data_IF_033580699231
#
_entry.id   IF_033580699231
#
_cell.length_a   1.000
_cell.length_b   1.000
_cell.length_c   1.000
_cell.angle_alpha   90.00
_cell.angle_beta   90.00
_cell.angle_gamma   90.00
#
_symmetry.space_group_name_H-M   'P 1'
#
loop_
_entity.id
_entity.type
_entity.pdbx_description
1 polymer ?
#
# COMPACT_ATOMS: atom_id res chain seq x y z
N UNK A 1 21.85 7.75 -5.68
CA UNK A 1 21.00 7.76 -7.08
C UNK A 1 20.71 8.65 -7.97
N UNK A 2 21.22 8.69 -8.77
CA UNK A 2 20.99 10.66 -10.10
C UNK A 2 19.55 10.00 -10.76
N UNK A 3 18.77 10.85 -10.59
CA UNK A 3 17.60 11.05 -11.29
C UNK A 3 16.97 10.51 -12.37
N UNK A 4 16.32 9.18 -12.43
CA UNK A 4 15.73 8.76 -13.82
C UNK A 4 14.53 9.86 -13.88
N UNK A 5 14.83 11.09 -14.29
CA UNK A 5 13.08 11.05 -14.71
C UNK A 5 12.79 10.61 -15.57
N UNK A 6 12.27 9.90 -15.92
CA UNK A 6 11.26 8.78 -17.01
C UNK A 6 9.85 9.25 -16.95
N UNK A 7 9.07 9.67 -18.23
CA UNK A 7 7.67 9.38 -18.14
C UNK A 7 6.82 8.95 -17.89
N UNK A 8 5.94 9.03 -17.29
CA UNK A 8 5.14 8.19 -16.09
C UNK A 8 4.42 6.96 -17.53
N UNK A 9 4.02 7.09 -18.70
CA UNK A 9 3.41 6.31 -19.79
C UNK A 9 4.62 5.88 -20.71
N UNK A 10 5.97 5.92 -20.35
CA UNK A 10 6.84 5.43 -21.67
C UNK A 10 7.74 4.23 -20.98
N UNK A 11 7.83 3.14 -21.73
CA UNK A 11 8.25 1.54 -21.19
C UNK A 11 9.87 1.85 -21.28
N UNK A 12 10.31 1.47 -19.87
CA UNK A 12 11.63 1.90 -20.14
C UNK A 12 12.69 0.75 -19.78
N UNK A 13 13.59 0.70 -19.91
CA UNK A 13 14.57 -0.37 -20.00
C UNK A 13 14.95 -0.46 -18.81
N UNK A 14 14.88 -1.51 -18.13
CA UNK A 14 15.30 -1.90 -16.44
C UNK A 14 16.63 -2.83 -15.94
N UNK A 15 17.70 -2.69 -15.25
CA UNK A 15 18.51 -3.71 -15.05
C UNK A 15 18.15 -5.06 -14.45
N UNK A 16 18.48 -6.19 -14.60
CA UNK A 16 17.99 -7.13 -13.74
C UNK A 16 17.95 -7.18 -12.86
N UNK A 17 19.60 -6.78 -12.02
CA UNK A 17 19.48 -6.74 -10.07
C UNK A 17 17.83 -5.48 -10.44
N UNK A 18 18.02 -4.43 -10.52
CA UNK A 18 17.28 -3.97 -10.45
C UNK A 18 15.57 -3.89 -9.88
N UNK A 19 15.46 -4.77 -11.06
CA UNK A 19 13.82 -5.67 -11.34
C UNK A 19 13.88 -6.74 -10.27
N UNK A 20 15.03 -7.19 -9.86
CA UNK A 20 14.98 -7.77 -8.39
C UNK A 20 14.76 -7.17 -7.58
N UNK A 21 15.01 -5.92 -7.37
CA UNK A 21 14.61 -5.27 -6.28
C UNK A 21 13.38 -5.06 -6.47
N UNK A 22 12.57 -4.56 -6.98
CA UNK A 22 11.47 -4.38 -7.49
C UNK A 22 10.32 -5.39 -7.05
N UNK A 23 11.32 -6.98 -7.45
CA UNK A 23 10.47 -8.05 -7.26
C UNK A 23 10.37 -8.20 -5.94
N UNK A 24 11.13 -7.97 -5.11
CA UNK A 24 11.06 -8.35 -3.71
C UNK A 24 10.41 -7.49 -2.91
N UNK A 25 9.97 -5.50 -3.36
CA UNK A 25 9.19 -4.99 -2.81
C UNK A 25 7.86 -5.28 -3.36
N UNK A 26 7.51 -6.51 -3.96
CA UNK A 26 6.18 -6.78 -4.64
C UNK A 26 5.65 -8.10 -3.65
N UNK A 27 6.83 -8.57 -3.59
CA UNK A 27 6.53 -9.73 -2.45
C UNK A 27 6.40 -9.37 -0.89
N UNK A 28 7.08 -8.45 -0.48
CA UNK A 28 6.79 -7.68 0.80
C UNK A 28 5.90 -7.53 1.03
N UNK A 29 5.13 -5.99 -0.72
CA UNK A 29 3.76 -5.63 -0.20
C UNK A 29 2.51 -6.62 -0.34
N UNK A 30 2.85 -7.41 -0.81
CA UNK A 30 1.55 -8.46 -0.56
C UNK A 30 1.24 -9.01 0.56
N UNK A 31 2.74 -9.28 1.18
CA UNK A 31 2.76 -10.75 2.23
C UNK A 31 2.13 -9.76 3.46
N UNK A 32 2.70 -8.49 3.61
CA UNK A 32 2.13 -7.36 4.25
C UNK A 32 0.73 -7.06 4.24
N UNK A 33 0.33 -7.23 3.27
CA UNK A 33 -1.16 -6.68 2.91
C UNK A 33 -2.10 -8.11 3.02
N UNK A 34 -1.22 -9.27 3.45
CA UNK A 34 -2.19 -10.43 3.45
C UNK A 34 -2.30 -10.92 5.39
N UNK A 35 -1.01 -10.78 5.68
CA UNK A 35 -0.81 -10.80 7.11
C UNK A 35 -1.79 -9.89 7.83
N UNK A 36 -1.38 -8.69 7.42
CA UNK A 36 -2.36 -7.10 7.72
C UNK A 36 -3.56 -7.49 7.79
N UNK A 37 -4.91 -8.01 7.06
CA UNK A 37 -5.93 -8.95 6.19
C UNK A 37 -6.34 -9.88 7.32
N UNK A 38 -5.05 -10.59 7.62
CA UNK A 38 -5.83 -11.69 8.33
C UNK A 38 -5.90 -11.48 10.27
N UNK A 39 -4.70 -10.51 10.65
CA UNK A 39 -4.87 -9.99 11.77
C UNK A 39 -5.80 -9.14 12.18
N UNK A 40 -6.34 -8.15 11.20
CA UNK A 40 -7.47 -7.22 11.23
C UNK A 40 -8.73 -8.56 11.47
N UNK A 41 -9.15 -9.17 10.80
CA UNK A 41 -10.49 -9.84 10.85
C UNK A 41 -10.57 -10.88 11.94
N UNK A 42 -8.63 -11.95 12.50
CA UNK A 42 -8.85 -12.05 13.84
C UNK A 42 -8.70 -11.85 14.84
N UNK A 43 -8.02 -10.04 14.86
CA UNK A 43 -8.50 -9.69 16.41
C UNK A 43 -9.34 -8.97 16.83
N UNK A 44 -9.69 -9.21 18.26
CA UNK A 44 -10.86 -8.54 18.74
C UNK A 44 -11.14 -7.20 18.65
N UNK A 45 -11.69 -6.05 18.64
CA UNK A 45 -11.72 -4.82 18.08
C UNK A 45 -12.52 -4.01 19.09
N UNK A 46 -12.30 -2.72 19.44
CA UNK A 46 -13.36 -1.97 20.13
C UNK A 46 -14.98 -2.23 19.87
N UNK A 47 -15.73 -1.92 20.27
CA UNK A 47 -17.04 -2.60 20.38
C UNK A 47 -17.79 -1.79 18.64
N UNK A 48 -17.23 -0.40 18.88
CA UNK A 48 -18.29 0.41 17.93
C UNK A 48 -17.64 -0.11 16.58
N UNK A 49 -15.83 -0.22 16.35
CA UNK A 49 -15.66 -0.93 14.97
C UNK A 49 -16.10 -2.19 14.66
N UNK A 50 -16.40 -3.00 15.46
CA UNK A 50 -17.00 -3.96 15.01
C UNK A 50 -18.40 -3.53 14.73
N UNK A 51 -19.10 -3.21 15.47
CA UNK A 51 -20.17 -3.27 14.60
C UNK A 51 -20.53 -1.76 12.89
N UNK A 52 -18.98 -1.40 13.12
CA UNK A 52 -18.99 -0.38 11.96
C UNK A 52 -18.63 -1.91 10.80
N UNK A 53 -17.84 -2.29 11.16
CA UNK A 53 -17.20 -3.42 10.34
C UNK A 53 -18.88 -4.60 9.86
N UNK A 54 -19.69 -4.62 10.69
CA UNK A 54 -20.51 -5.94 10.38
C UNK A 54 -21.47 -5.11 9.41
N UNK A 55 -21.80 -4.29 9.89
CA UNK A 55 -22.45 -3.17 8.75
C UNK A 55 -22.27 -3.48 7.38
N UNK A 56 -20.91 -3.13 7.26
CA UNK A 56 -20.31 -3.37 6.14
C UNK A 56 -20.27 -3.90 5.05
N UNK A 57 -19.72 -5.17 5.63
CA UNK A 57 -20.07 -6.84 5.26
C UNK A 57 -21.11 -7.17 4.87
N UNK A 58 -22.51 -6.77 5.88
CA UNK A 58 -23.63 -6.95 5.41
C UNK A 58 -23.88 -6.36 4.18
N UNK A 59 -23.74 -5.40 3.97
CA UNK A 59 -23.72 -3.95 2.78
C UNK A 59 -23.53 -5.07 1.30
N UNK A 60 -22.14 -5.20 2.35
CA UNK A 60 -21.32 -5.81 0.76
C UNK A 60 -21.99 -7.30 0.33
N UNK A 61 -22.68 -8.09 0.78
CA UNK A 61 -23.12 -9.30 0.29
C UNK A 61 -23.88 -9.03 -0.09
N UNK A 62 -24.86 -7.91 -0.14
CA UNK A 62 -26.42 -7.57 -0.84
C UNK A 62 -26.08 -6.57 -1.90
N UNK A 63 -25.34 -5.89 -1.68
CA UNK A 63 -24.76 -5.00 -3.16
C UNK A 63 -23.37 -5.51 -4.30
N UNK A 64 -23.33 -7.14 -4.55
CA UNK A 64 -22.78 -7.61 -5.20
C UNK A 64 -21.86 -7.06 -7.00
N UNK A 65 -22.34 -6.20 -7.07
CA UNK A 65 -22.99 -5.83 -8.41
C UNK A 65 -22.31 -4.24 -9.05
N UNK A 66 -21.86 -4.02 -7.45
CA UNK A 66 -21.68 -2.35 -8.13
C UNK A 66 -20.02 -2.44 -7.52
N UNK A 67 -19.42 -2.65 -7.19
CA UNK A 67 -18.00 -2.33 -7.04
C UNK A 67 -16.22 -1.94 -8.20
N UNK A 68 -17.01 -2.27 -9.40
CA UNK A 68 -16.23 -2.17 -10.72
C UNK A 68 -16.39 -0.31 -11.04
N UNK A 69 -17.17 -0.02 -10.65
CA UNK A 69 -17.76 1.18 -11.09
C UNK A 69 -17.69 2.54 -10.11
N UNK A 70 -18.15 1.99 -9.03
CA UNK A 70 -18.70 3.38 -7.78
C UNK A 70 -17.71 3.55 -6.93
N UNK A 71 -16.61 2.98 -7.13
CA UNK A 71 -15.62 2.98 -5.82
C UNK A 71 -15.18 4.30 -5.35
N UNK A 72 -14.86 5.80 -5.88
CA UNK A 72 -14.58 6.65 -5.48
C UNK A 72 -16.46 7.05 -4.87
N UNK A 73 -17.23 6.47 -4.63
CA UNK A 73 -18.43 7.31 -3.87
C UNK A 73 -18.74 6.19 -2.44
N UNK A 74 -18.01 5.40 -2.23
CA UNK A 74 -17.76 4.47 -0.77
C UNK A 74 -16.36 4.83 -0.24
N UNK A 75 -15.78 5.61 -0.83
CA UNK A 75 -14.49 5.92 -0.51
C UNK A 75 -14.26 7.21 0.43
N UNK A 76 -15.51 8.09 -0.22
CA UNK A 76 -15.56 9.30 0.66
C UNK A 76 -16.80 8.82 1.82
N UNK A 77 -16.20 8.57 2.94
CA UNK A 77 -17.28 9.02 3.95
C UNK A 77 -17.40 9.85 4.06
N UNK A 78 -18.90 9.82 3.87
CA UNK A 78 -19.77 10.85 4.17
C UNK A 78 -19.65 11.79 5.12
N UNK A 79 -19.59 13.35 4.78
CA UNK A 79 -19.19 13.93 5.86
C UNK A 79 -19.39 13.45 7.27
N UNK A 80 -20.33 12.98 7.21
CA UNK A 80 -20.71 12.24 8.77
C UNK A 80 -20.54 10.91 9.14
N UNK A 81 -19.12 10.68 8.57
CA UNK A 81 -18.37 9.37 8.90
C UNK A 81 -17.74 9.30 10.02
N UNK A 82 -17.85 7.98 11.08
CA UNK A 82 -17.21 8.74 12.34
C UNK A 82 -16.04 8.09 12.10
N UNK A 83 -14.73 7.89 13.10
CA UNK A 83 -13.49 7.90 13.26
C UNK A 83 -13.75 5.76 12.98
N UNK A 84 -14.61 5.21 13.27
CA UNK A 84 -14.88 3.68 13.78
C UNK A 84 -15.39 3.67 12.51
N UNK A 85 -16.15 3.98 11.63
CA UNK A 85 -16.61 3.97 10.37
C UNK A 85 -15.41 3.58 9.35
N UNK A 86 -14.43 4.75 9.62
CA UNK A 86 -13.45 4.88 8.66
C UNK A 86 -11.99 3.84 9.18
N UNK A 87 -12.10 3.21 10.29
CA UNK A 87 -11.38 2.18 10.54
C UNK A 87 -11.77 0.80 9.91
N UNK A 88 -13.53 0.86 10.17
CA UNK A 88 -13.86 -0.65 9.47
C UNK A 88 -13.69 -0.26 7.96
N UNK A 89 -13.80 0.62 7.21
CA UNK A 89 -13.94 0.35 5.67
C UNK A 89 -12.39 0.42 5.48
N UNK A 90 -11.33 1.49 5.92
CA UNK A 90 -10.19 0.78 5.86
C UNK A 90 -9.51 -0.52 5.61
N UNK A 91 -9.96 -1.58 6.96
CA UNK A 91 -9.65 -2.86 6.83
C UNK A 91 -10.41 -3.36 5.72
N UNK A 92 -11.73 -3.09 5.85
CA UNK A 92 -12.40 -3.85 4.36
C UNK A 92 -11.78 -3.83 3.70
N UNK A 93 -11.81 -2.72 3.35
CA UNK A 93 -11.12 -2.30 1.91
C UNK A 93 -9.30 -2.77 1.69
N UNK A 94 -8.63 -2.96 2.77
CA UNK A 94 -7.39 -3.86 2.79
C UNK A 94 -8.11 -5.63 2.53
N UNK A 95 -9.30 -6.37 2.82
CA UNK A 95 -9.48 -7.39 2.74
C UNK A 95 -9.88 -7.55 1.09
N UNK A 96 -10.74 -6.55 0.11
CA UNK A 96 -11.58 -6.95 -0.75
C UNK A 96 -10.01 -6.71 -1.92
N UNK A 97 -9.27 -5.38 -1.49
CA UNK A 97 -8.12 -5.78 -2.60
C UNK A 97 -7.03 -6.28 -1.89
N UNK A 98 -6.35 -7.04 -1.12
CA UNK A 98 -6.08 -8.26 -0.85
C UNK A 98 -6.99 -9.83 -0.74
N UNK A 99 -7.68 -9.46 -1.98
CA UNK A 99 -9.12 -10.83 -1.94
C UNK A 99 -8.05 -11.60 -3.19
N UNK A 100 -7.03 -11.30 -3.59
CA UNK A 100 -6.62 -11.95 -4.93
C UNK A 100 -5.58 -11.11 -5.95
N UNK A 101 -5.54 -12.10 -6.88
CA UNK A 101 -4.14 -11.30 -7.75
C UNK A 101 -4.99 -11.05 -8.94
N UNK A 102 -6.53 -10.45 -9.08
CA UNK A 102 -7.02 -9.72 -9.90
C UNK A 102 -7.73 -8.46 -9.70
N UNK A 103 -7.74 -8.73 -8.28
CA UNK A 103 -8.39 -7.26 -7.63
C UNK A 103 -6.97 -6.18 -7.08
N UNK A 104 -5.61 -6.90 -6.70
CA UNK A 104 -4.57 -6.72 -7.06
C UNK A 104 -4.08 -5.98 -8.62
N UNK A 105 -4.26 -6.71 -9.40
CA UNK A 105 -3.81 -6.25 -10.56
C UNK A 105 -5.18 -4.63 -10.58
N UNK A 106 -6.32 -5.12 -10.56
CA UNK A 106 -7.13 -3.90 -10.99
C UNK A 106 -6.51 -2.31 -10.12
N UNK A 107 -5.10 -2.41 -9.06
CA UNK A 107 -5.08 -1.62 -8.18
C UNK A 107 -3.89 -0.65 -9.36
N UNK A 108 -3.47 -1.44 -10.19
CA UNK A 108 -2.27 -1.52 -11.16
C UNK A 108 -2.84 -0.70 -12.23
N UNK A 109 -3.92 -0.46 -12.65
CA UNK A 109 -4.40 0.10 -13.56
C UNK A 109 -5.30 1.61 -13.24
N UNK A 110 -5.18 1.69 -12.41
CA UNK A 110 -6.04 2.99 -11.29
C UNK A 110 -4.22 4.13 -11.83
N UNK A 111 -5.20 5.18 -11.91
CA UNK A 111 -4.31 6.39 -12.26
C UNK A 111 -3.46 6.68 -10.89
N UNK A 112 -2.35 7.68 -11.62
CA UNK A 112 -1.56 8.28 -10.24
C UNK A 112 -2.28 8.58 -9.38
N UNK A 113 -2.63 10.34 -9.68
CA UNK A 113 -3.33 11.18 -9.04
C UNK A 113 -4.86 10.68 -8.43
N UNK A 114 -5.19 9.62 -8.75
CA UNK A 114 -6.37 9.22 -7.73
C UNK A 114 -5.88 8.41 -6.79
N UNK A 115 -4.70 7.58 -6.88
CA UNK A 115 -3.87 6.80 -5.88
C UNK A 115 -3.33 7.24 -5.39
N UNK A 116 -2.80 8.45 -4.60
CA UNK A 116 -1.90 9.27 -4.24
C UNK A 116 -3.06 10.02 -3.87
N UNK A 117 -3.96 10.72 -3.98
CA UNK A 117 -5.32 10.92 -3.11
C UNK A 117 -5.85 10.03 -2.48
N UNK A 118 -6.37 8.89 -3.08
CA UNK A 118 -6.92 7.94 -2.36
C UNK A 118 -5.69 6.94 -0.98
N UNK A 119 -4.88 6.62 -0.79
CA UNK A 119 -3.87 6.81 -0.29
C UNK A 119 -3.66 7.71 0.98
N UNK A 120 -3.19 9.21 0.59
CA UNK A 120 -3.19 9.86 1.71
C UNK A 120 -4.22 10.10 2.56
N UNK A 121 -5.60 9.77 2.04
CA UNK A 121 -6.95 10.28 2.71
C UNK A 121 -6.94 9.17 3.42
N UNK A 122 -6.40 7.94 3.22
CA UNK A 122 -6.93 6.58 4.12
C UNK A 122 -6.18 6.84 5.17
N UNK A 123 -4.80 6.71 4.82
CA UNK A 123 -3.62 7.43 5.91
C UNK A 123 -3.68 8.30 6.66
N UNK A 124 -4.79 9.46 6.36
CA UNK A 124 -4.92 10.72 7.01
C UNK A 124 -6.16 10.04 8.31
N UNK A 125 -7.51 9.25 7.60
CA UNK A 125 -8.10 8.92 8.43
C UNK A 125 -7.62 7.52 9.28
N UNK A 126 -7.04 6.82 9.10
CA UNK A 126 -6.34 6.14 10.23
C UNK A 126 -5.10 6.80 11.70
N UNK A 127 -5.29 7.92 10.98
CA UNK A 127 -4.52 8.78 11.89
C UNK A 127 -5.23 9.41 12.97
N UNK A 128 -6.79 9.63 12.35
CA UNK A 128 -7.63 10.33 13.20
C UNK A 128 -8.29 9.47 14.14
N UNK A 129 -8.55 8.21 13.32
CA UNK A 129 -8.99 6.82 14.08
C UNK A 129 -7.87 6.44 15.49
N UNK A 130 -7.21 6.46 15.31
CA UNK A 130 -6.20 6.36 16.09
C UNK A 130 -6.26 7.20 17.45
N UNK A 131 -6.35 8.05 16.83
CA UNK A 131 -6.26 9.73 18.09
C UNK A 131 -7.39 9.33 18.82
N UNK A 132 -8.69 8.76 18.29
CA UNK A 132 -10.06 8.84 18.85
C UNK A 132 -10.41 7.49 19.83
N UNK A 133 -9.49 6.42 19.36
CA UNK A 133 -9.40 5.18 19.96
C UNK A 133 -8.69 5.05 21.12
N UNK A 134 -7.34 5.86 20.87
CA UNK A 134 -6.44 6.39 22.21
C UNK A 134 -7.01 7.08 23.48
N UNK A 135 -8.04 8.64 22.98
CA UNK A 135 -8.57 9.05 23.83
C UNK A 135 -7.43 9.91 24.16
N UNK A 136 -6.59 10.38 23.36
CA UNK A 136 -4.97 11.30 23.79
C UNK A 136 -4.87 12.23 22.52
N UNK A 137 -4.25 13.02 23.02
CA UNK A 137 -3.60 13.88 21.88
C UNK A 137 -2.53 13.85 21.35
N UNK A 138 -2.65 13.10 20.08
CA UNK A 138 -1.77 12.37 19.03
C UNK A 138 -1.19 13.04 18.31
N UNK A 139 0.53 13.51 18.61
CA UNK A 139 1.41 14.14 17.59
C UNK A 139 1.17 13.00 15.91
N UNK A 140 0.83 13.59 14.75
CA UNK A 140 0.72 13.25 13.65
C UNK A 140 2.21 12.78 13.48
N UNK A 141 2.43 13.80 13.43
CA UNK A 141 4.25 13.50 12.41
C UNK A 141 4.88 12.59 13.16
N UNK A 142 5.19 12.71 14.51
CA UNK A 142 5.66 11.91 15.33
C UNK A 142 5.11 9.97 14.25
N UNK A 143 3.66 9.49 14.28
CA UNK A 143 3.66 8.37 14.06
C UNK A 143 3.73 8.60 12.72
N UNK A 144 3.42 9.48 11.69
CA UNK A 144 3.90 8.99 10.47
C UNK A 144 5.75 8.64 10.25
N UNK A 145 6.25 9.27 10.71
CA UNK A 145 7.78 9.17 11.33
C UNK A 145 7.91 7.65 11.91
N UNK A 146 7.43 7.41 12.27
CA UNK A 146 7.62 6.69 13.29
C UNK A 146 7.63 4.97 12.71
N UNK A 147 6.25 5.25 12.00
CA UNK A 147 5.24 3.87 11.18
C UNK A 147 5.99 4.13 9.73
N UNK A 148 6.40 4.93 9.08
CA UNK A 148 7.45 4.90 7.87
C UNK A 148 8.83 4.15 8.18
N UNK A 149 9.86 5.26 9.46
CA UNK A 149 10.98 4.28 10.12
C UNK A 149 10.57 2.23 9.74
N UNK A 150 9.45 1.89 11.04
CA UNK A 150 9.17 0.90 10.89
C UNK A 150 8.98 -0.10 9.70
N UNK A 151 8.18 0.16 8.63
CA UNK A 151 7.82 0.16 7.86
C UNK A 151 9.14 -0.62 6.93
N UNK A 152 10.09 0.16 6.96
CA UNK A 152 11.39 0.48 6.30
C UNK A 152 12.17 -0.75 7.21
N UNK A 153 11.92 -0.68 8.29
CA UNK A 153 13.13 -1.69 9.20
C UNK A 153 11.93 -3.10 8.95
N UNK A 154 11.14 -3.42 8.70
CA UNK A 154 10.38 -4.44 8.81
C UNK A 154 10.30 -5.29 7.06
N UNK A 155 10.68 -4.14 5.96
CA UNK A 155 11.11 -4.64 4.64
C UNK A 155 12.61 -5.12 5.05
N UNK A 156 13.60 -4.21 5.57
CA UNK A 156 15.10 -4.49 5.83
C UNK A 156 14.85 -6.45 6.52
N UNK A 157 14.01 -6.49 7.36
CA UNK A 157 14.21 -7.94 8.30
C UNK A 157 13.80 -8.96 6.45
N UNK A 158 12.24 -8.63 6.44
CA UNK A 158 12.25 -9.78 5.71
C UNK A 158 12.90 -9.96 4.47
N UNK A 159 13.70 -8.93 3.62
CA UNK A 159 14.90 -9.09 2.86
C UNK A 159 15.73 -10.26 2.91
N UNK A 160 16.05 -10.19 4.55
CA UNK A 160 17.43 -10.76 5.04
C UNK A 160 16.54 -12.05 5.06
N UNK A 161 15.13 -12.51 5.79
CA UNK A 161 14.15 -13.57 5.69
C UNK A 161 13.13 -13.50 5.11
N UNK A 162 12.69 -14.13 4.15
CA UNK A 162 11.67 -14.05 2.83
C UNK A 162 10.28 -15.12 3.65
N UNK A 163 9.73 -14.66 4.73
CA UNK A 163 8.89 -14.90 5.54
C UNK A 163 7.77 -14.19 6.35
N UNK A 164 6.65 -14.52 5.51
CA UNK A 164 5.12 -13.73 6.21
C UNK A 164 4.90 -13.60 8.03
N UNK A 165 5.51 -15.26 8.50
CA UNK A 165 5.34 -15.22 9.66
C UNK A 165 6.42 -14.33 10.42
N UNK A 166 7.64 -13.86 10.13
CA UNK A 166 8.07 -12.69 10.72
C UNK A 166 7.39 -11.13 10.55
N UNK A 167 6.51 -10.80 9.49
CA UNK A 167 6.01 -9.58 9.77
C UNK A 167 5.03 -9.89 10.38
N UNK A 168 4.27 -10.89 10.68
CA UNK A 168 2.87 -11.43 11.88
C UNK A 168 3.28 -11.08 12.99
N UNK A 169 4.40 -11.82 13.58
CA UNK A 169 4.87 -11.62 14.76
C UNK A 169 5.22 -9.81 15.31
N UNK A 170 6.05 -9.04 14.28
CA UNK A 170 6.38 -8.27 14.59
C UNK A 170 4.95 -7.40 14.48
N UNK A 171 3.97 -7.67 13.48
CA UNK A 171 2.71 -6.75 13.65
C UNK A 171 1.81 -7.13 15.26
N UNK A 172 2.63 -7.91 15.50
CA UNK A 172 1.51 -8.71 16.85
C UNK A 172 1.85 -7.28 17.77
N UNK A 173 3.12 -7.47 18.11
CA UNK A 173 3.64 -6.32 19.13
C UNK A 173 3.54 -5.20 18.98
N UNK A 174 2.67 -5.07 18.10
CA UNK A 174 2.36 -3.52 17.43
C UNK A 174 1.03 -3.78 17.96
N UNK A 175 0.13 -4.74 17.96
CA UNK A 175 -1.45 -4.74 19.20
C UNK A 175 -1.27 -4.83 20.29
N UNK A 176 -0.77 -5.10 21.14
CA UNK A 176 -0.65 -5.22 22.77
C UNK A 176 -1.74 -4.29 22.84
N UNK A 177 -2.57 -3.90 22.46
CA UNK A 177 -4.05 -3.00 22.62
C UNK A 177 -4.84 -3.08 21.39
N UNK A 178 -5.94 -3.67 21.86
CA UNK A 178 -6.46 -3.74 20.37
C UNK A 178 -7.06 -2.51 20.15
N UNK A 179 -6.46 -1.23 20.69
CA UNK A 179 -6.70 0.42 19.85
C UNK A 179 -5.38 0.54 18.85
N UNK A 180 -4.59 0.04 19.21
CA UNK A 180 -3.62 0.01 18.14
C UNK A 180 -3.85 -0.59 16.84
N UNK A 181 -5.19 -0.81 16.86
CA UNK A 181 -5.61 -1.66 15.39
C UNK A 181 -5.01 -0.63 14.04
N UNK A 182 -5.06 0.94 14.14
CA UNK A 182 -4.88 1.71 13.08
C UNK A 182 -3.49 1.70 12.97
N UNK A 183 -2.51 1.07 13.48
CA UNK A 183 -1.55 1.27 13.33
C UNK A 183 -0.95 0.02 12.28
N UNK A 184 -1.15 -1.25 12.55
CA UNK A 184 -1.49 -2.52 12.27
C UNK A 184 -2.07 -2.42 10.47
N UNK A 185 -3.14 -1.20 10.21
CA UNK A 185 -3.74 -0.95 9.38
C UNK A 185 -2.71 -0.71 8.07
N UNK A 186 -2.08 0.58 8.89
CA UNK A 186 -1.43 1.40 8.67
C UNK A 186 -0.13 0.46 7.65
N UNK A 187 0.58 0.34 8.41
CA UNK A 187 1.35 -1.04 7.87
C UNK A 187 0.64 -1.49 6.65
N UNK A 188 -0.55 -2.47 6.67
CA UNK A 188 -1.09 -2.68 5.14
C UNK A 188 -1.14 -2.04 4.57
N UNK A 189 -1.12 -0.65 4.64
CA UNK A 189 -1.62 0.54 3.53
C UNK A 189 -0.44 0.57 3.15
N UNK A 190 1.02 1.04 3.64
CA UNK A 190 1.94 1.48 3.13
C UNK A 190 2.76 -0.18 2.04
N UNK A 191 2.32 -1.61 2.85
CA UNK A 191 2.31 -2.33 2.21
C UNK A 191 1.77 -2.77 0.79
N UNK A 192 0.37 -1.84 0.12
CA UNK A 192 -0.08 -2.02 -0.40
C UNK A 192 0.39 -1.06 -1.71
N UNK A 193 0.40 0.18 -1.01
CA UNK A 193 1.02 1.91 -2.10
C UNK A 193 2.87 0.84 -2.68
N UNK A 194 3.44 -0.07 -1.70
CA UNK A 194 4.52 -0.71 -2.37
C UNK A 194 4.34 -1.22 -3.30
N UNK A 195 3.35 -2.43 -2.75
CA UNK A 195 2.89 -3.10 -3.94
C UNK A 195 2.49 -2.59 -5.57
N UNK A 196 1.90 -1.50 -5.21
CA UNK A 196 1.10 -1.11 -6.38
C UNK A 196 1.87 -0.15 -7.47
N UNK A 197 3.06 0.26 -6.41
CA UNK A 197 4.44 1.07 -7.10
C UNK A 197 5.48 0.24 -8.02
N UNK A 198 5.72 -1.15 -6.95
CA UNK A 198 5.95 -2.26 -7.94
C UNK A 198 5.32 -2.87 -9.19
N UNK A 199 4.60 -3.00 -9.00
CA UNK A 199 3.73 -3.31 -10.27
C UNK A 199 3.55 -2.35 -11.50
N UNK A 200 3.38 -0.98 -11.06
CA UNK A 200 3.79 0.04 -12.50
C UNK A 200 5.22 -0.22 -12.60
N UNK A 201 6.11 -0.01 -11.74
CA UNK A 201 7.47 -0.29 -12.76
C UNK A 201 8.10 -1.40 -13.43
N UNK A 202 6.95 -2.54 -13.38
CA UNK A 202 7.02 -3.93 -13.82
C UNK A 202 6.09 -3.44 -14.79
N UNK A 203 5.17 -3.12 -15.16
CA UNK A 203 4.31 -2.54 -16.25
C UNK A 203 5.11 -1.89 -17.47
N UNK A 204 5.61 -1.12 -16.82
CA UNK A 204 6.48 0.27 -17.72
C UNK A 204 7.96 -0.51 -17.62
N UNK A 205 8.53 -1.58 -17.41
CA UNK A 205 10.19 -1.90 -17.59
C UNK A 205 10.04 -3.03 -18.27
N UNK A 206 10.86 -2.74 -19.01
CA UNK A 206 11.34 -3.42 -19.93
C UNK A 206 12.68 -4.53 -19.27
N UNK A 207 12.73 -5.18 -18.77
CA UNK A 207 14.11 -5.82 -18.11
C UNK A 207 15.09 -6.26 -19.43
N UNK A 208 16.49 -5.71 -19.02
CA UNK A 208 17.66 -5.55 -19.82
C UNK A 208 18.73 -5.86 -19.24
N UNK A 209 19.93 -6.30 -19.64
CA UNK A 209 21.22 -6.88 -18.72
C UNK A 209 21.61 -5.30 -18.68
N UNK A 210 22.61 -5.27 -17.90
CA UNK A 210 23.51 -3.64 -17.35
C UNK A 210 23.76 -3.31 -18.97
N UNK A 211 24.92 -4.26 -19.42
CA UNK A 211 25.56 -4.19 -20.74
C UNK A 211 24.27 -3.61 -21.89
N UNK A 212 23.34 -3.97 -22.12
CA UNK A 212 22.08 -3.22 -23.34
C UNK A 212 21.52 -1.90 -22.36
N UNK A 213 21.50 -1.66 -21.34
CA UNK A 213 20.92 -0.25 -20.61
C UNK A 213 22.03 0.88 -21.28
N UNK A 214 23.73 0.20 -20.58
CA UNK A 214 24.56 0.78 -21.10
C UNK A 214 24.51 1.56 -22.83
N UNK A 215 24.23 0.53 -23.61
CA UNK A 215 24.02 0.34 -25.02
C UNK A 215 23.11 1.82 -25.31
N UNK A 216 21.61 1.38 -24.95
CA UNK A 216 20.40 2.26 -25.53
C UNK A 216 21.07 3.71 -25.08
N UNK A 217 21.75 4.01 -23.78
CA UNK A 217 22.01 5.03 -22.75
C UNK A 217 23.27 5.74 -23.31
N UNK A 218 23.87 4.90 -24.12
CA UNK A 218 25.27 5.68 -24.97
C UNK A 218 24.74 5.92 -26.38
N UNK A 219 23.55 5.94 -26.96
CA UNK A 219 23.00 5.96 -28.15
C UNK A 219 22.38 7.90 -28.02
N UNK A 220 22.07 7.38 -26.91
CA UNK A 220 21.51 8.88 -26.34
C UNK A 220 22.75 10.46 -26.25
N UNK A 221 23.82 10.00 -26.09
CA UNK A 221 25.06 10.84 -25.67
C UNK A 221 25.24 10.70 -27.20
N UNK A 222 25.29 10.15 -28.52
CA UNK A 222 26.13 10.51 -29.72
C UNK A 222 24.71 12.09 -30.61
N UNK A 223 24.06 12.15 -29.92
CA UNK A 223 22.68 13.12 -31.08
C UNK A 223 23.10 14.30 -30.60
N UNK A 224 24.48 14.56 -30.48
CA UNK A 224 24.96 16.33 -30.53
C UNK A 224 25.55 16.44 -31.64
N UNK A 225 25.09 17.47 -32.70
CA UNK A 225 25.22 17.81 -33.79
C UNK A 225 26.95 17.99 -34.30
N UNK A 226 27.57 16.77 -34.62
CA UNK A 226 29.08 17.60 -35.63
C UNK A 226 28.76 18.62 -36.56
N UNK A 227 29.29 19.93 -36.04
CA UNK A 227 28.76 21.00 -36.86
C UNK A 227 30.81 20.78 -37.41
N UNK A 228 30.26 20.67 -38.87
CA UNK A 228 32.01 21.39 -39.21
C UNK A 228 31.62 22.62 -39.12
#
# INVERSE_FOLDING_TARGET
MKNVIQDTDCRGFIPHGVMAEWDLVRRFGRDMMQVVKRMFFAVQKPEAVRRSLDIILKKSQDEATLLLGGTTALFAGGEDATPEDSIAMAGYLMHFLGGGPKNLEFTAIISPSHIQNFFISNLGMLCKGHSTLRSAAINLDKIVKTSEKRFIDLFRSYRVHLSPNGLEEELQTLLHTPNNICLVLWQGWLGMLAYYNSCRVRRLGIEATEEWVQFVLAQDSYLLPVRC
#
